data_IF_640000602366
#
_entry.id   IF_640000602366
#
_cell.length_a   1.000
_cell.length_b   1.000
_cell.length_c   1.000
_cell.angle_alpha   90.00
_cell.angle_beta   90.00
_cell.angle_gamma   90.00
#
_symmetry.space_group_name_H-M   'P 1'
#
loop_
_entity.id
_entity.type
_entity.pdbx_description
1 polymer ?
#
# COMPACT_ATOMS: atom_id res chain seq x y z
N UNK A 1 3.42 5.34 -1.95
CA UNK A 1 3.60 4.04 -1.05
C UNK A 1 2.76 3.72 0.26
N UNK A 2 1.24 3.15 0.95
CA UNK A 2 1.50 2.94 1.83
C UNK A 2 1.83 1.68 2.40
N UNK A 3 2.15 1.41 3.46
CA UNK A 3 2.66 -0.29 3.85
C UNK A 3 2.41 -0.36 5.46
N UNK A 4 1.75 -1.56 5.65
CA UNK A 4 1.11 -1.71 7.28
C UNK A 4 3.01 -2.67 7.92
N UNK A 5 3.87 -2.44 6.67
CA UNK A 5 5.70 -3.26 7.66
C UNK A 5 6.42 -2.09 8.34
N UNK A 6 6.84 -2.41 9.33
CA UNK A 6 7.86 -1.63 10.24
C UNK A 6 8.94 -1.66 9.39
N UNK A 7 9.68 -0.53 9.78
CA UNK A 7 10.96 -0.45 8.68
C UNK A 7 12.34 -1.51 9.74
N UNK A 8 12.18 -2.75 8.86
CA UNK A 8 14.10 -2.54 8.34
C UNK A 8 13.36 -3.52 6.90
N UNK A 9 11.96 -3.40 6.65
CA UNK A 9 11.27 -4.26 5.91
C UNK A 9 11.31 -3.34 4.30
N UNK A 10 11.65 -1.98 4.34
CA UNK A 10 11.00 -0.80 3.87
C UNK A 10 12.32 -1.04 2.09
N UNK A 11 13.72 -1.46 2.67
CA UNK A 11 15.04 -1.19 1.67
C UNK A 11 14.46 -2.09 0.37
N UNK A 12 13.74 -3.67 1.00
CA UNK A 12 13.65 -4.73 -0.41
C UNK A 12 12.54 -3.76 -1.30
N UNK A 13 10.88 -3.41 -0.81
CA UNK A 13 9.87 -3.02 -1.74
C UNK A 13 10.74 -1.34 -2.38
N UNK A 14 11.39 -0.97 -1.55
CA UNK A 14 12.24 0.20 -2.32
C UNK A 14 12.69 -0.01 -3.93
N UNK A 15 13.97 -1.37 -3.66
CA UNK A 15 14.56 -2.04 -4.94
C UNK A 15 13.68 -2.12 -5.78
N UNK A 16 12.62 -3.52 -5.40
CA UNK A 16 11.85 -4.02 -6.29
C UNK A 16 11.38 -3.06 -7.13
N UNK A 17 10.77 -2.07 -6.75
CA UNK A 17 10.20 -1.20 -7.29
C UNK A 17 10.75 0.15 -8.17
N UNK A 18 12.07 0.45 -7.72
CA UNK A 18 12.87 1.09 -8.79
C UNK A 18 13.54 0.02 -10.25
N UNK A 19 13.67 -1.40 -9.59
CA UNK A 19 14.29 -2.22 -10.63
C UNK A 19 12.95 -2.23 -11.74
N UNK A 20 11.58 -1.94 -11.41
CA UNK A 20 10.34 -2.05 -12.67
C UNK A 20 10.35 -0.68 -12.55
N UNK A 21 11.11 0.04 -12.94
CA UNK A 21 11.05 1.82 -12.77
C UNK A 21 9.53 2.33 -12.64
N UNK A 22 9.25 2.35 -11.57
CA UNK A 22 7.99 2.74 -10.70
C UNK A 22 8.64 4.02 -10.20
N UNK A 23 8.37 4.98 -10.36
CA UNK A 23 8.50 6.11 -9.58
C UNK A 23 7.58 6.34 -8.63
N UNK A 24 7.88 6.81 -7.15
CA UNK A 24 7.31 6.77 -6.08
C UNK A 24 7.62 7.82 -5.48
N UNK A 25 6.49 9.31 -5.15
CA UNK A 25 6.75 10.55 -4.52
C UNK A 25 7.05 10.25 -2.97
N UNK A 26 6.01 9.37 -2.23
CA UNK A 26 6.22 9.03 -1.11
C UNK A 26 6.17 7.78 -0.80
N UNK A 27 6.95 7.21 0.32
CA UNK A 27 6.68 6.04 1.25
C UNK A 27 6.52 6.36 2.94
N UNK A 28 5.29 5.50 3.09
CA UNK A 28 4.84 5.88 4.47
C UNK A 28 4.71 4.07 4.96
N UNK A 29 5.68 4.15 6.23
CA UNK A 29 5.67 2.61 6.67
C UNK A 29 4.78 2.75 8.35
N UNK A 30 4.01 2.10 8.13
CA UNK A 30 2.54 2.47 9.41
C UNK A 30 2.64 1.25 10.22
N UNK A 31 3.52 -0.10 10.54
CA UNK A 31 3.49 -0.68 11.18
C UNK A 31 2.49 -1.47 11.78
N UNK A 32 1.54 -1.58 11.27
CA UNK A 32 0.25 -1.53 11.74
C UNK A 32 -1.20 -0.88 12.08
N UNK A 33 -0.82 0.39 11.63
CA UNK A 33 -1.66 1.77 11.86
C UNK A 33 -3.23 1.62 11.12
N UNK A 34 -3.88 1.91 11.54
CA UNK A 34 -5.18 1.89 10.62
C UNK A 34 -4.81 3.43 9.38
N UNK A 35 -4.71 2.44 8.31
CA UNK A 35 -4.15 3.41 7.09
C UNK A 35 -5.60 4.53 6.66
N UNK A 36 -6.78 4.27 7.11
CA UNK A 36 -7.77 4.99 6.28
C UNK A 36 -7.57 6.48 7.11
N UNK A 37 -7.25 7.52 8.39
CA UNK A 37 -6.70 8.75 8.68
C UNK A 37 -5.72 8.92 7.88
N UNK A 38 -4.80 8.14 8.23
CA UNK A 38 -3.44 8.96 7.01
C UNK A 38 -4.01 9.02 5.35
N UNK A 39 -4.61 8.06 5.07
CA UNK A 39 -5.21 8.56 3.59
C UNK A 39 -6.25 10.05 3.31
N UNK A 40 -6.77 10.40 4.34
CA UNK A 40 -7.51 11.16 4.55
C UNK A 40 -6.27 12.51 4.26
N UNK A 41 -5.68 12.32 5.52
CA UNK A 41 -5.15 13.29 5.86
C UNK A 41 -3.93 13.65 5.16
N UNK A 42 -3.08 12.44 4.17
CA UNK A 42 -2.60 12.86 2.28
C UNK A 42 -3.35 13.25 1.31
N UNK A 43 -4.89 13.48 1.81
CA UNK A 43 -5.83 13.99 0.35
C UNK A 43 -5.46 12.72 -0.61
N UNK A 44 -5.99 11.38 -0.35
CA UNK A 44 -5.40 10.31 -1.86
C UNK A 44 -6.30 10.66 -2.34
N UNK A 45 -6.77 10.59 -3.93
CA UNK A 45 -7.72 10.49 -4.64
C UNK A 45 -8.15 8.82 -4.63
N UNK A 46 -7.63 8.13 -5.11
CA UNK A 46 -7.65 6.80 -5.23
C UNK A 46 -6.66 5.95 -4.40
N UNK A 47 -7.20 4.58 -3.52
CA UNK A 47 -6.17 3.62 -3.07
C UNK A 47 -6.92 2.50 -3.61
N UNK A 48 -5.05 1.71 -3.06
CA UNK A 48 -6.00 0.34 -4.18
C UNK A 48 -4.85 -0.52 -2.97
N UNK A 49 -5.96 -1.88 -2.45
CA UNK A 49 -5.16 -3.00 -1.34
C UNK A 49 -5.85 -4.31 -2.00
N UNK A 50 -5.25 -5.26 -1.36
CA UNK A 50 -5.36 -6.60 -1.64
C UNK A 50 -5.99 -7.10 -0.65
N UNK A 51 -6.16 -7.01 0.79
CA UNK A 51 -6.87 -7.47 2.25
C UNK A 51 -7.97 -6.44 2.21
N UNK A 52 -9.28 -7.39 2.24
CA UNK A 52 -10.46 -6.50 2.39
C UNK A 52 -10.17 -5.97 3.56
N UNK A 53 -9.92 -5.82 5.27
CA UNK A 53 -9.92 -5.53 5.75
C UNK A 53 -8.81 -4.41 5.36
N UNK A 54 -8.00 -4.04 4.97
CA UNK A 54 -7.87 -2.43 4.54
C UNK A 54 -8.61 -1.61 3.85
N UNK A 55 -9.35 -2.30 2.86
CA UNK A 55 -10.36 -1.50 1.61
C UNK A 55 -11.42 -1.01 3.12
N UNK A 56 -11.97 -1.75 3.55
CA UNK A 56 -13.39 -1.64 4.26
C UNK A 56 -13.03 -0.84 5.53
N UNK A 57 -11.23 -0.38 5.90
CA UNK A 57 -11.34 1.00 6.26
C UNK A 57 -11.16 2.04 5.73
N UNK A 58 -10.13 2.00 4.62
CA UNK A 58 -9.87 3.13 3.13
C UNK A 58 -11.21 3.82 2.84
N UNK A 59 -12.27 2.45 2.39
CA UNK A 59 -13.34 2.82 1.62
C UNK A 59 -14.05 3.96 2.02
N UNK A 60 -13.81 4.79 3.48
CA UNK A 60 -14.84 5.39 4.32
C UNK A 60 -14.29 6.91 3.99
N UNK A 61 -13.09 7.24 3.62
CA UNK A 61 -12.24 8.11 3.34
C UNK A 61 -11.41 8.46 2.16
N UNK A 62 -11.28 7.24 1.44
CA UNK A 62 -10.87 7.54 -0.61
C UNK A 62 -11.51 6.28 -0.94
N UNK A 63 -11.66 6.90 -2.21
CA UNK A 63 -12.35 5.91 -3.43
C UNK A 63 -11.33 4.51 -3.15
N UNK A 64 -11.75 3.72 -2.91
CA UNK A 64 -10.85 2.33 -2.65
C UNK A 64 -11.13 0.69 -3.68
N UNK A 65 -10.45 0.75 -3.93
CA UNK A 65 -10.37 -0.73 -5.27
C UNK A 65 -9.91 -1.63 -4.31
N UNK A 66 -10.43 -3.07 -4.31
CA UNK A 66 -9.96 -4.51 -3.85
C UNK A 66 -9.15 -4.89 -5.10
N UNK A 67 -7.82 -5.53 -5.07
CA UNK A 67 -7.90 -6.27 -5.53
C UNK A 67 -6.91 -7.78 -5.23
N UNK A 68 -7.78 -8.53 -5.91
CA UNK A 68 -8.00 -9.57 -6.13
C UNK A 68 -6.72 -10.43 -5.60
N UNK A 69 -6.39 -11.64 -4.96
CA UNK A 69 -5.09 -11.92 -4.68
C UNK A 69 -5.04 -13.22 -6.19
N UNK A 70 -5.08 -12.96 -7.24
CA UNK A 70 -5.20 -14.26 -8.36
C UNK A 70 -3.91 -14.88 -8.67
N UNK A 71 -2.84 -14.31 -9.20
CA UNK A 71 -1.44 -15.12 -9.05
C UNK A 71 -0.42 -15.10 -8.15
N UNK A 72 -0.64 -16.37 -7.79
CA UNK A 72 1.02 -16.33 -6.82
C UNK A 72 2.31 -16.31 -8.15
N UNK A 73 2.99 -15.50 -7.89
CA UNK A 73 4.24 -15.28 -8.70
C UNK A 73 5.10 -16.93 -8.15
N UNK A 74 5.93 -17.39 -9.36
CA UNK A 74 6.85 -18.43 -9.22
C UNK A 74 7.61 -17.82 -8.61
N UNK A 75 8.28 -18.49 -7.41
CA UNK A 75 9.38 -18.56 -7.03
C UNK A 75 10.30 -18.16 -7.64
N UNK A 76 11.38 -16.64 -7.21
CA UNK A 76 12.30 -16.22 -8.55
C UNK A 76 13.25 -16.76 -7.76
#
# INVERSE_FOLDING_TARGET
>A
LFTARSAPAHERVIRTLRAWDIRIDEAVFLGGLDKGEFLQTFGADIFFDDQTGHCESARRFVATGHVPHGVTNDAA
#
